data_IF_975668599745
#
_entry.id   IF_975668599745
#
_cell.length_a   1.000
_cell.length_b   1.000
_cell.length_c   1.000
_cell.angle_alpha   90.00
_cell.angle_beta   90.00
_cell.angle_gamma   90.00
#
_symmetry.space_group_name_H-M   'P 1'
#
loop_
_entity.id
_entity.type
_entity.pdbx_description
1 polymer ?
#
# COMPACT_ATOMS: atom_id res chain seq x y z
N UNK A 1 22.89 11.57 18.79
CA UNK A 1 23.62 11.52 17.70
C UNK A 1 22.40 11.89 16.94
N UNK A 2 22.33 12.49 15.83
CA UNK A 2 21.41 13.11 14.58
C UNK A 2 21.60 11.60 13.97
N UNK A 3 20.16 11.25 13.57
CA UNK A 3 20.45 10.47 12.16
C UNK A 3 19.43 10.75 11.23
N UNK A 4 20.22 10.62 9.94
CA UNK A 4 20.01 11.37 9.10
C UNK A 4 19.47 10.10 8.04
N UNK A 5 18.11 9.92 7.73
CA UNK A 5 17.29 8.71 6.71
C UNK A 5 17.80 9.37 4.89
N UNK A 6 18.75 8.87 4.41
CA UNK A 6 19.09 9.02 2.99
C UNK A 6 18.17 8.58 1.62
N UNK A 7 17.16 9.07 0.95
CA UNK A 7 16.85 8.20 -0.33
C UNK A 7 17.26 8.55 -1.52
N UNK A 8 18.18 8.24 -2.26
CA UNK A 8 18.64 8.41 -3.48
C UNK A 8 17.54 8.05 -4.34
N UNK A 9 16.94 8.93 -5.24
CA UNK A 9 15.98 8.79 -6.09
C UNK A 9 16.17 9.29 -7.38
N UNK A 10 16.88 8.83 -8.68
CA UNK A 10 16.50 8.93 -9.99
C UNK A 10 15.71 9.18 -11.05
N UNK A 11 15.65 10.49 -11.78
CA UNK A 11 14.58 10.48 -12.55
C UNK A 11 14.71 9.19 -13.95
N UNK A 12 15.85 9.18 -14.35
CA UNK A 12 15.88 8.00 -14.84
C UNK A 12 16.25 6.64 -15.03
N UNK A 13 14.85 6.03 -15.02
CA UNK A 13 14.63 4.52 -14.66
C UNK A 13 14.47 3.86 -15.82
N UNK A 14 15.18 2.97 -16.50
CA UNK A 14 15.25 1.99 -17.56
C UNK A 14 14.32 1.32 -17.93
N UNK A 15 13.81 0.25 -17.25
CA UNK A 15 12.42 -0.51 -16.94
C UNK A 15 11.11 0.06 -16.67
N UNK A 16 11.01 0.71 -15.73
CA UNK A 16 10.03 1.31 -15.38
C UNK A 16 10.34 2.85 -15.52
N UNK A 17 9.38 3.80 -16.68
CA UNK A 17 9.67 5.18 -16.62
C UNK A 17 9.23 5.63 -15.43
N UNK A 18 10.03 7.00 -14.86
CA UNK A 18 9.44 7.28 -13.51
C UNK A 18 9.36 6.42 -12.43
N UNK A 19 10.03 5.25 -12.12
CA UNK A 19 9.39 4.01 -11.29
C UNK A 19 9.76 5.02 -9.92
N UNK A 20 10.39 5.75 -9.55
CA UNK A 20 9.81 6.49 -8.34
C UNK A 20 8.94 7.31 -7.73
N UNK A 21 7.87 7.72 -8.62
CA UNK A 21 6.82 8.47 -8.79
C UNK A 21 5.42 8.03 -9.11
N UNK A 22 5.37 6.37 -10.05
CA UNK A 22 4.73 5.80 -10.47
C UNK A 22 3.58 5.39 -9.17
N UNK A 23 2.59 5.52 -9.38
CA UNK A 23 1.51 4.81 -8.20
C UNK A 23 1.73 3.87 -8.29
N UNK A 24 2.08 3.27 -6.43
CA UNK A 24 2.00 2.11 -6.04
C UNK A 24 0.98 1.92 -5.27
N UNK A 25 0.22 1.30 -4.85
CA UNK A 25 -0.91 1.27 -4.43
C UNK A 25 -1.67 2.48 -3.80
N UNK A 26 -1.94 3.33 -4.75
CA UNK A 26 -2.58 4.50 -4.85
C UNK A 26 -1.51 5.37 -4.05
N UNK A 27 -0.61 6.08 -3.80
CA UNK A 27 0.62 7.27 -4.26
C UNK A 27 1.58 6.25 -5.00
N UNK A 28 2.42 7.60 -5.27
CA UNK A 28 3.94 8.12 -5.56
C UNK A 28 4.81 6.68 -4.92
N UNK A 29 5.62 5.64 -5.29
CA UNK A 29 6.25 4.62 -4.51
C UNK A 29 7.20 5.23 -4.04
N UNK A 30 8.43 6.69 -4.34
CA UNK A 30 8.98 6.91 -3.24
C UNK A 30 8.12 7.26 -1.84
N UNK A 31 7.09 8.05 -2.12
CA UNK A 31 6.33 7.80 -0.48
C UNK A 31 5.81 7.09 0.73
N UNK A 32 6.26 5.22 0.04
CA UNK A 32 6.14 4.66 0.96
C UNK A 32 7.35 4.67 2.26
N UNK A 33 8.50 5.03 1.35
CA UNK A 33 9.17 4.70 2.83
C UNK A 33 9.48 6.65 3.36
N UNK A 34 9.48 7.57 2.52
CA UNK A 34 9.13 8.77 3.47
C UNK A 34 8.31 8.83 4.59
N UNK A 35 7.14 8.58 4.32
CA UNK A 35 6.17 8.56 5.32
C UNK A 35 6.45 7.38 6.18
N UNK A 36 7.18 6.19 6.04
CA UNK A 36 7.24 5.50 6.94
C UNK A 36 8.64 5.93 7.89
N UNK A 37 9.21 6.62 7.72
CA UNK A 37 10.47 7.66 7.83
C UNK A 37 10.15 8.71 9.08
N UNK A 38 8.95 9.65 8.32
CA UNK A 38 8.92 10.91 9.06
C UNK A 38 7.82 10.09 10.70
N UNK A 39 7.05 9.22 10.66
CA UNK A 39 6.88 9.03 11.60
C UNK A 39 7.72 7.90 12.61
N UNK A 40 8.82 7.46 12.22
CA UNK A 40 10.21 6.66 12.84
C UNK A 40 10.71 7.74 13.79
N UNK A 41 10.71 7.36 15.64
CA UNK A 41 10.83 8.43 16.56
C UNK A 41 12.82 8.07 16.14
N UNK A 42 13.34 7.75 16.19
CA UNK A 42 14.57 6.91 15.54
C UNK A 42 15.40 7.92 14.93
N UNK A 43 14.59 8.68 13.54
CA UNK A 43 15.40 9.63 12.23
C UNK A 43 14.52 10.79 12.90
N UNK A 44 15.95 11.68 12.63
CA UNK A 44 15.74 13.11 12.83
C UNK A 44 15.53 14.05 11.38
N UNK A 45 15.75 13.39 10.17
CA UNK A 45 16.09 14.19 9.14
C UNK A 45 15.78 13.13 8.05
N UNK A 46 15.01 13.08 6.93
CA UNK A 46 14.82 13.07 5.71
C UNK A 46 15.36 13.13 4.43
N UNK A 47 16.15 12.79 3.92
CA UNK A 47 16.80 13.22 2.98
C UNK A 47 16.60 12.67 1.70
N UNK A 48 15.54 13.62 0.83
CA UNK A 48 15.71 12.87 -0.67
C UNK A 48 16.47 13.70 -1.86
N UNK A 49 17.11 12.52 -2.07
CA UNK A 49 18.52 12.94 -3.41
C UNK A 49 17.60 12.56 -4.63
N UNK A 50 17.39 13.62 -5.50
CA UNK A 50 17.21 13.63 -6.82
C UNK A 50 17.67 14.62 -7.85
N UNK A 51 17.72 14.15 -9.16
CA UNK A 51 17.94 15.08 -10.26
C UNK A 51 16.92 15.44 -11.02
N UNK A 52 15.54 15.24 -10.49
CA UNK A 52 13.90 15.42 -11.85
C UNK A 52 13.54 16.04 -10.80
N UNK A 53 12.67 16.87 -11.54
CA UNK A 53 11.89 17.97 -11.57
C UNK A 53 10.35 17.52 -10.94
N UNK A 54 9.77 16.63 -11.91
CA UNK A 54 8.84 15.62 -11.45
C UNK A 54 8.62 15.02 -10.16
N UNK A 55 10.06 14.67 -9.26
CA UNK A 55 10.11 13.73 -8.18
C UNK A 55 10.09 14.45 -7.25
N UNK A 56 11.06 15.97 -7.67
CA UNK A 56 11.30 17.24 -6.76
C UNK A 56 9.67 17.65 -6.11
N UNK A 57 8.89 18.41 -7.39
CA UNK A 57 8.03 18.42 -7.41
C UNK A 57 6.53 17.44 -6.33
N UNK A 58 6.33 16.08 -6.75
CA UNK A 58 5.91 15.09 -6.48
C UNK A 58 5.84 15.39 -4.73
N UNK A 59 7.41 15.11 -4.41
CA UNK A 59 7.54 15.19 -3.03
C UNK A 59 7.23 15.98 -2.47
N UNK A 60 7.76 17.68 -2.79
CA UNK A 60 7.70 18.88 -2.56
C UNK A 60 6.22 18.94 -1.97
N UNK A 61 4.89 18.61 -3.18
CA UNK A 61 3.84 18.84 -2.85
C UNK A 61 3.24 18.22 -1.60
N UNK A 62 3.81 16.93 -0.88
CA UNK A 62 3.38 16.31 0.45
C UNK A 62 3.90 17.60 1.53
N UNK A 63 2.93 17.32 2.82
CA UNK A 63 3.78 18.14 3.91
C UNK A 63 4.37 17.14 4.82
N UNK A 64 5.08 16.83 4.57
CA UNK A 64 6.38 16.55 5.37
C UNK A 64 7.15 17.04 6.35
N UNK A 65 7.78 16.52 7.21
CA UNK A 65 8.20 17.68 8.13
C UNK A 65 9.15 17.18 8.70
N UNK A 66 9.75 16.45 8.53
CA UNK A 66 11.16 15.80 8.91
C UNK A 66 12.14 15.57 6.89
N UNK A 67 11.19 16.00 6.07
CA UNK A 67 11.89 15.77 4.65
C UNK A 67 12.46 16.93 4.08
N UNK A 68 13.55 16.84 3.81
CA UNK A 68 14.71 17.98 3.21
C UNK A 68 14.48 17.08 1.69
N UNK A 69 14.33 17.94 0.84
CA UNK A 69 14.87 17.87 -0.56
C UNK A 69 16.29 18.02 -1.25
N UNK A 70 17.05 17.17 -2.03
CA UNK A 70 18.22 17.57 -1.91
C UNK A 70 18.40 17.66 -3.58
N UNK A 71 19.34 18.33 -4.51
CA UNK A 71 19.57 18.16 -6.14
C UNK A 71 20.63 18.04 -5.99
N UNK A 72 20.75 16.42 -6.57
CA UNK A 72 22.31 15.74 -6.50
C UNK A 72 22.64 16.15 -8.22
N UNK A 73 23.96 16.08 -8.39
CA UNK A 73 24.68 16.28 -9.72
C UNK A 73 24.26 15.17 -11.02
N UNK A 74 24.07 16.09 -12.05
CA UNK A 74 24.15 15.32 -12.87
C UNK A 74 25.36 13.92 -13.36
N UNK A 75 25.97 14.08 -12.50
CA UNK A 75 27.16 13.20 -13.23
C UNK A 75 26.50 11.68 -11.77
N UNK A 76 26.33 12.20 -10.64
CA UNK A 76 25.88 10.78 -9.85
C UNK A 76 24.43 10.49 -9.98
N UNK A 77 24.02 11.49 -11.10
CA UNK A 77 22.63 10.67 -12.13
C UNK A 77 22.36 9.76 -12.84
N UNK A 78 23.49 9.82 -13.49
CA UNK A 78 24.15 8.99 -14.36
C UNK A 78 23.91 7.35 -13.90
N UNK A 79 23.81 6.16 -15.19
CA UNK A 79 23.51 5.15 -15.06
C UNK A 79 24.69 4.50 -14.49
N UNK A 80 25.83 5.04 -14.75
CA UNK A 80 26.69 4.16 -14.07
C UNK A 80 27.42 4.75 -12.89
N UNK A 81 26.56 5.90 -12.11
CA UNK A 81 26.55 6.24 -10.45
C UNK A 81 26.65 5.52 -9.43
N UNK A 82 27.57 4.67 -8.96
CA UNK A 82 27.13 4.41 -7.96
C UNK A 82 26.34 4.50 -6.51
N UNK A 83 25.32 3.93 -5.92
CA UNK A 83 25.04 4.57 -5.08
C UNK A 83 26.01 5.62 -3.59
N UNK A 84 27.46 4.89 -3.80
CA UNK A 84 28.28 5.06 -2.79
C UNK A 84 28.86 6.65 -3.28
N UNK A 85 28.78 6.96 -4.39
CA UNK A 85 28.97 8.34 -4.89
C UNK A 85 28.14 9.53 -4.31
N UNK A 86 26.94 8.87 -4.79
CA UNK A 86 25.57 10.15 -4.12
C UNK A 86 25.78 10.02 -2.82
N UNK A 87 25.74 9.43 -1.95
CA UNK A 87 25.97 9.55 -0.42
C UNK A 87 27.30 10.10 -0.03
N UNK A 88 28.38 9.98 -1.05
CA UNK A 88 29.79 11.02 -0.27
C UNK A 88 29.43 12.12 -1.11
N UNK A 89 28.39 12.56 -2.04
CA UNK A 89 28.36 13.71 -2.42
C UNK A 89 27.46 14.96 -1.46
N UNK A 90 26.41 13.71 -0.89
CA UNK A 90 25.77 14.58 0.33
C UNK A 90 26.16 14.57 1.21
N UNK A 91 27.15 13.76 1.91
CA UNK A 91 27.90 13.98 3.43
C UNK A 91 28.69 15.28 3.17
N UNK A 92 29.60 15.67 1.88
CA UNK A 92 30.54 16.38 1.73
C UNK A 92 29.69 18.11 1.91
N UNK A 93 28.17 17.85 0.82
CA UNK A 93 27.97 19.24 0.11
C UNK A 93 27.49 19.42 1.69
N UNK A 94 26.86 18.50 2.47
CA UNK A 94 25.93 18.81 4.08
C UNK A 94 27.19 19.40 4.60
N UNK A 95 28.57 18.80 4.72
CA UNK A 95 29.10 18.84 5.91
C UNK A 95 28.71 18.32 7.04
N UNK A 96 28.29 17.04 6.97
CA UNK A 96 28.01 15.69 8.27
C UNK A 96 29.24 15.38 9.03
N UNK A 97 28.64 15.60 10.41
CA UNK A 97 29.68 15.34 11.52
C UNK A 97 29.89 13.67 11.21
N UNK A 98 31.11 13.66 11.80
CA UNK A 98 31.44 12.12 11.29
C UNK A 98 30.56 11.04 12.45
N UNK A 99 30.17 11.90 13.44
CA UNK A 99 29.41 10.82 14.56
C UNK A 99 27.87 10.69 14.30
N UNK A 100 27.05 11.54 13.16
CA UNK A 100 26.43 11.15 13.24
C UNK A 100 25.55 9.73 12.10
N UNK A 101 24.64 9.52 12.29
CA UNK A 101 24.13 8.18 12.08
C UNK A 101 23.35 8.49 10.66
N UNK A 102 24.00 7.35 9.61
CA UNK A 102 23.92 7.43 8.26
C UNK A 102 22.96 6.58 7.60
N UNK A 103 21.28 6.16 7.20
CA UNK A 103 20.85 5.17 6.94
C UNK A 103 20.38 5.14 5.45
N UNK A 104 21.15 4.74 4.28
CA UNK A 104 20.65 5.02 3.15
C UNK A 104 19.24 4.17 3.21
N UNK A 105 18.23 4.49 2.37
CA UNK A 105 17.17 3.61 2.30
C UNK A 105 17.04 3.55 0.60
N UNK A 106 16.24 2.38 0.14
CA UNK A 106 16.06 2.85 -1.09
C UNK A 106 14.57 2.22 -1.43
N UNK A 107 14.04 2.96 -1.87
CA UNK A 107 12.50 3.55 -2.64
C UNK A 107 11.85 2.04 -3.46
N UNK A 108 12.90 1.03 -3.99
CA UNK A 108 12.71 0.35 -4.97
C UNK A 108 11.95 -0.88 -3.78
N UNK A 109 11.89 -1.04 -2.49
CA UNK A 109 11.50 -1.83 -1.47
C UNK A 109 10.55 -1.08 -0.50
N UNK A 110 9.59 -0.49 -1.22
CA UNK A 110 8.46 0.18 -0.74
C UNK A 110 7.64 -0.87 0.67
N UNK A 111 7.80 -2.07 1.17
CA UNK A 111 7.32 -3.14 2.06
C UNK A 111 7.89 -2.71 3.05
N UNK A 112 8.94 -1.83 3.37
CA UNK A 112 9.62 -1.49 4.56
C UNK A 112 9.03 -0.55 5.22
N UNK A 113 8.01 -1.11 6.57
CA UNK A 113 7.58 0.13 7.66
C UNK A 113 7.97 0.22 8.06
N UNK A 114 7.89 1.61 9.12
CA UNK A 114 8.55 1.98 10.24
C UNK A 114 8.94 1.69 11.46
N UNK A 115 8.36 0.14 11.77
CA UNK A 115 8.81 -1.01 13.05
C UNK A 115 10.43 -0.78 12.19
N UNK A 116 10.31 -1.60 11.07
CA UNK A 116 11.68 -2.07 10.38
C UNK A 116 12.89 -1.49 10.86
N UNK A 117 12.76 0.33 10.74
CA UNK A 117 13.48 1.06 10.33
C UNK A 117 13.84 1.49 12.32
N UNK A 118 12.91 1.88 12.84
CA UNK A 118 13.08 1.68 14.26
C UNK A 118 13.47 0.70 14.91
N UNK A 119 13.42 -0.95 14.52
CA UNK A 119 14.06 -2.06 15.65
C UNK A 119 15.44 -1.80 15.02
N UNK A 120 16.01 -1.63 13.83
CA UNK A 120 17.26 -1.87 13.15
C UNK A 120 18.05 -0.52 13.68
N UNK A 121 17.70 0.53 13.85
CA UNK A 121 18.08 1.98 14.63
C UNK A 121 18.49 1.24 15.80
N UNK A 122 17.56 0.96 16.84
CA UNK A 122 18.09 0.47 18.30
C UNK A 122 19.05 -0.65 18.38
N UNK A 123 18.90 -1.25 16.91
CA UNK A 123 20.01 -2.38 17.49
C UNK A 123 21.30 -1.86 17.01
N UNK A 124 21.13 -0.88 16.04
CA UNK A 124 22.92 -0.21 15.79
C UNK A 124 23.10 0.80 17.28
N UNK A 125 22.00 1.49 17.78
CA UNK A 125 21.96 2.33 19.13
C UNK A 125 23.03 1.31 20.14
N UNK A 126 22.86 -0.05 20.23
CA UNK A 126 23.46 -0.35 21.62
C UNK A 126 24.97 -0.77 20.74
N UNK A 127 25.32 -0.27 20.09
CA UNK A 127 26.99 -0.16 19.80
C UNK A 127 27.52 -1.32 19.55
N UNK A 128 27.02 -2.48 19.21
CA UNK A 128 27.68 -3.91 18.91
C UNK A 128 28.30 -3.91 17.62
N UNK A 129 27.79 -3.12 16.60
CA UNK A 129 28.02 -3.18 15.50
C UNK A 129 28.34 -1.77 14.69
N UNK A 130 29.15 -1.43 13.92
CA UNK A 130 30.03 -0.21 13.19
C UNK A 130 28.67 -0.17 11.92
N UNK A 131 27.99 -1.23 11.28
CA UNK A 131 27.51 -0.86 10.33
C UNK A 131 26.14 -1.91 10.08
N UNK A 132 25.04 -1.40 9.86
CA UNK A 132 23.63 -2.65 9.70
C UNK A 132 23.75 -2.99 8.19
N UNK A 133 22.77 -4.22 7.53
CA UNK A 133 22.37 -3.99 6.76
C UNK A 133 21.11 -4.99 6.62
N UNK A 134 20.04 -4.61 6.10
CA UNK A 134 18.85 -5.47 6.29
C UNK A 134 19.30 -6.86 5.19
N UNK A 135 18.05 -7.99 5.30
CA UNK A 135 18.26 -9.10 4.93
C UNK A 135 16.99 -9.58 5.36
N UNK A 136 16.48 -10.79 4.66
CA UNK A 136 15.75 -11.87 4.50
C UNK A 136 16.38 -13.09 4.38
N UNK A 137 15.77 -14.03 5.51
CA UNK A 137 15.82 -15.48 6.14
C UNK A 137 15.38 -16.01 4.32
N UNK A 138 15.98 -16.71 3.53
CA UNK A 138 15.64 -17.64 2.56
C UNK A 138 16.34 -18.96 2.56
N UNK A 139 15.37 -19.76 2.13
CA UNK A 139 15.70 -21.28 2.57
C UNK A 139 15.72 -21.73 0.74
N UNK A 140 16.24 -21.14 -0.22
CA UNK A 140 16.57 -22.05 -1.13
C UNK A 140 17.99 -22.82 -1.46
N UNK A 141 17.19 -23.48 -2.26
CA UNK A 141 19.36 -24.04 -2.27
C UNK A 141 19.82 -23.96 -3.97
N UNK A 142 21.04 -22.76 -3.40
CA UNK A 142 21.92 -22.56 -4.12
C UNK A 142 23.39 -23.36 -4.66
N UNK A 143 23.00 -23.22 -6.07
CA UNK A 143 24.69 -24.38 -6.57
C UNK A 143 25.30 -23.21 -7.38
N UNK A 144 26.32 -23.19 -7.09
CA UNK A 144 27.49 -23.09 -7.65
C UNK A 144 28.01 -22.78 -9.54
N UNK A 145 28.22 -22.44 -10.28
CA UNK A 145 28.27 -22.82 -11.68
C UNK A 145 28.73 -24.10 -11.83
N UNK A 146 30.14 -24.08 -11.39
CA UNK A 146 30.75 -25.60 -11.49
C UNK A 146 29.65 -26.89 -10.88
N UNK A 147 28.66 -26.58 -10.77
CA UNK A 147 27.61 -27.57 -10.43
C UNK A 147 27.89 -27.99 -9.09
N UNK A 148 28.66 -27.51 -7.54
CA UNK A 148 28.62 -28.51 -6.61
C UNK A 148 27.20 -27.21 -5.74
N UNK A 149 26.78 -28.19 -4.75
CA UNK A 149 26.33 -27.33 -4.13
C UNK A 149 26.75 -26.07 -2.73
N UNK A 150 26.34 -24.88 -2.84
CA UNK A 150 27.03 -23.92 -2.19
C UNK A 150 26.10 -24.08 -0.55
N UNK A 151 25.07 -24.22 -0.80
CA UNK A 151 24.46 -24.09 1.11
C UNK A 151 23.40 -25.19 1.44
N UNK A 152 23.73 -26.30 1.19
CA UNK A 152 23.42 -27.36 1.70
C UNK A 152 23.90 -29.15 0.99
N UNK A 153 23.80 -30.50 1.96
CA UNK A 153 24.11 -31.50 0.97
C UNK A 153 22.78 -31.91 -0.06
N UNK A 154 23.40 -32.06 -1.08
CA UNK A 154 22.18 -32.61 -1.68
C UNK A 154 21.91 -34.17 -1.28
N UNK A 155 22.93 -35.10 -1.25
CA UNK A 155 22.76 -36.35 -1.32
C UNK A 155 21.70 -36.57 0.19
N UNK A 156 22.22 -35.52 1.13
CA UNK A 156 21.09 -35.72 2.30
C UNK A 156 20.20 -34.18 1.86
N UNK A 157 19.01 -33.92 1.46
CA UNK A 157 18.52 -32.45 1.00
C UNK A 157 17.36 -32.98 2.68
N UNK A 158 18.32 -31.31 2.94
CA UNK A 158 17.02 -31.15 4.32
C UNK A 158 15.69 -30.73 3.81
N UNK A 159 14.18 -31.23 4.59
CA UNK A 159 13.23 -30.56 4.52
C UNK A 159 13.20 -28.37 4.81
N UNK A 160 12.67 -28.22 4.64
CA UNK A 160 12.62 -26.49 4.61
C UNK A 160 11.96 -25.94 6.51
N UNK A 161 11.96 -27.43 7.38
CA UNK A 161 11.58 -27.17 8.66
C UNK A 161 12.76 -27.78 9.46
N UNK A 162 13.89 -28.06 8.99
CA UNK A 162 15.11 -28.51 9.34
C UNK A 162 16.20 -27.70 8.88
N UNK A 163 16.26 -27.04 7.69
CA UNK A 163 16.96 -25.82 7.17
C UNK A 163 17.12 -24.40 7.68
N UNK A 164 18.37 -23.95 8.44
CA UNK A 164 18.42 -22.87 8.80
C UNK A 164 17.98 -21.76 7.78
N UNK A 165 18.09 -22.25 6.53
CA UNK A 165 18.48 -20.81 5.72
C UNK A 165 19.81 -20.07 5.82
N UNK A 166 19.50 -19.39 4.37
CA UNK A 166 20.67 -18.27 4.39
C UNK A 166 20.26 -17.14 4.74
N UNK A 167 20.71 -15.81 5.48
CA UNK A 167 20.53 -14.61 4.65
C UNK A 167 20.66 -13.67 3.24
N UNK A 168 19.94 -13.38 2.97
CA UNK A 168 19.84 -12.74 1.45
C UNK A 168 19.81 -11.42 1.69
N UNK A 169 20.32 -10.35 0.92
CA UNK A 169 20.41 -8.79 1.15
C UNK A 169 18.86 -8.65 0.62
N UNK A 170 18.14 -7.86 0.24
CA UNK A 170 17.07 -7.26 -0.08
C UNK A 170 16.56 -6.04 -0.57
N UNK A 171 17.51 -4.83 -0.36
CA UNK A 171 17.98 -3.75 -0.75
C UNK A 171 17.17 -2.73 -0.55
N UNK A 172 16.86 -2.91 1.32
CA UNK A 172 15.86 -2.09 2.02
C UNK A 172 16.60 -0.98 2.46
N UNK A 173 17.39 -1.20 3.45
CA UNK A 173 18.34 -0.33 4.13
C UNK A 173 19.49 -0.61 4.93
N UNK A 174 20.40 0.41 4.76
CA UNK A 174 21.90 0.57 5.42
C UNK A 174 21.88 1.37 6.67
N UNK A 175 22.60 0.99 7.62
CA UNK A 175 23.29 2.11 8.72
C UNK A 175 24.38 2.31 8.70
N UNK A 176 24.97 3.09 8.77
CA UNK A 176 26.23 3.14 9.65
C UNK A 176 26.68 4.61 9.60
N UNK A 177 27.76 4.93 10.40
CA UNK A 177 28.31 6.36 10.87
C UNK A 177 28.68 7.15 9.58
N UNK A 178 28.60 8.26 9.54
CA UNK A 178 29.11 9.21 8.48
C UNK A 178 30.82 8.68 8.71
N UNK A 179 31.65 9.32 9.25
CA UNK A 179 32.57 8.95 9.85
C UNK A 179 33.34 7.44 8.81
N UNK A 180 32.28 6.17 9.18
CA UNK A 180 33.02 4.95 8.80
C UNK A 180 32.08 4.76 7.03
N UNK A 181 31.61 5.47 6.62
CA UNK A 181 31.30 5.55 5.06
C UNK A 181 32.69 7.08 4.65
N UNK A 182 33.18 7.96 5.37
CA UNK A 182 34.30 8.54 4.50
C UNK A 182 35.34 7.58 4.74
N UNK A 183 35.69 7.16 5.39
CA UNK A 183 37.01 6.06 5.93
C UNK A 183 36.65 4.93 4.63
N UNK A 184 35.77 4.25 4.39
CA UNK A 184 35.43 3.07 3.72
C UNK A 184 35.27 3.22 2.22
N UNK A 185 34.75 4.45 2.11
CA UNK A 185 34.34 5.06 1.15
C UNK A 185 32.85 4.14 0.29
N UNK A 186 32.21 3.14 1.59
CA UNK A 186 31.46 2.49 1.29
C UNK A 186 30.07 2.50 2.37
N UNK A 187 29.00 2.30 1.94
CA UNK A 187 28.17 2.10 2.77
C UNK A 187 28.13 1.13 4.13
N UNK A 188 29.03 0.00 4.00
CA UNK A 188 29.35 -0.89 5.22
C UNK A 188 30.83 -0.96 5.38
N UNK A 189 31.17 -1.10 6.85
CA UNK A 189 32.30 -1.03 6.97
C UNK A 189 32.69 -1.36 8.34
N UNK A 190 33.43 -2.31 8.52
CA UNK A 190 33.87 -3.07 10.32
C UNK A 190 32.72 -3.94 10.51
N UNK A 191 32.45 -3.94 11.75
CA UNK A 191 31.83 -5.21 12.00
C UNK A 191 30.22 -5.29 11.49
N UNK A 192 29.79 -5.71 10.75
CA UNK A 192 28.37 -5.80 10.13
C UNK A 192 27.58 -6.41 10.98
N UNK A 193 26.53 -5.53 11.03
CA UNK A 193 25.06 -6.38 12.07
C UNK A 193 24.30 -6.60 10.96
N UNK A 194 23.65 -7.93 10.90
CA UNK A 194 22.35 -7.82 10.12
C UNK A 194 20.81 -7.71 10.90
N UNK A 195 19.81 -7.29 10.25
CA UNK A 195 18.73 -7.25 10.73
C UNK A 195 17.88 -7.34 9.53
N UNK A 196 17.00 -9.15 10.20
CA UNK A 196 16.16 -10.07 9.62
C UNK A 196 14.90 -9.22 9.60
N UNK A 197 14.40 -9.11 8.43
CA UNK A 197 13.15 -8.59 7.93
C UNK A 197 11.94 -9.72 7.50
N UNK A 198 10.79 -9.62 7.30
CA UNK A 198 9.77 -10.88 7.00
C UNK A 198 10.30 -11.56 5.99
N UNK A 199 9.65 -12.40 5.69
CA UNK A 199 10.02 -13.09 3.66
C UNK A 199 9.88 -12.44 2.49
N UNK A 200 8.58 -11.67 3.11
CA UNK A 200 7.71 -10.97 2.01
C UNK A 200 8.21 -9.66 1.48
N UNK A 201 9.22 -9.29 2.31
CA UNK A 201 9.93 -7.87 2.00
C UNK A 201 11.06 -8.36 0.98
N UNK A 202 11.48 -9.70 0.76
CA UNK A 202 12.51 -9.58 0.20
C UNK A 202 12.63 -9.24 -1.76
N UNK A 203 11.62 -8.87 -2.37
CA UNK A 203 11.40 -8.49 -3.61
C UNK A 203 11.46 -7.20 -3.63
N UNK A 204 12.63 -6.55 -4.48
CA UNK A 204 12.85 -4.93 -4.97
C UNK A 204 12.20 -4.94 -6.42
N UNK A 205 11.27 -3.55 -6.64
CA UNK A 205 10.61 -3.64 -7.66
C UNK A 205 12.14 -2.71 -8.56
N UNK A 206 12.16 -4.12 -9.81
CA UNK A 206 13.40 -3.68 -10.82
C UNK A 206 12.39 -3.55 -12.23
N UNK A 207 11.80 -4.43 -12.13
CA UNK A 207 11.00 -5.12 -13.29
C UNK A 207 9.97 -4.77 -13.75
N UNK A 208 8.66 -4.88 -14.48
CA UNK A 208 7.46 -4.44 -14.60
C UNK A 208 6.91 -5.65 -13.27
N UNK A 209 7.47 -7.16 -13.74
CA UNK A 209 6.34 -8.17 -12.63
C UNK A 209 6.51 -8.19 -11.61
N UNK A 210 8.29 -7.55 -10.83
CA UNK A 210 7.58 -7.20 -9.39
C UNK A 210 6.87 -6.28 -9.07
N UNK A 211 6.53 -5.30 -9.71
CA UNK A 211 5.33 -4.16 -9.70
C UNK A 211 3.92 -5.26 -9.01
N UNK A 212 3.41 -5.94 -9.95
CA UNK A 212 1.89 -6.82 -9.90
C UNK A 212 2.64 -7.76 -8.49
N UNK A 213 3.57 -8.26 -8.49
CA UNK A 213 3.90 -9.19 -7.27
C UNK A 213 3.94 -8.52 -5.92
N UNK A 214 5.20 -7.19 -6.07
CA UNK A 214 4.79 -6.75 -4.77
C UNK A 214 3.36 -5.89 -4.51
N UNK A 215 2.95 -5.26 -5.26
CA UNK A 215 1.46 -4.77 -4.79
C UNK A 215 0.60 -5.49 -4.29
N UNK A 216 0.69 -6.98 -4.77
CA UNK A 216 -0.51 -7.90 -3.94
C UNK A 216 0.47 -7.95 -2.88
N UNK A 217 1.32 -8.13 -2.78
CA UNK A 217 1.92 -8.55 -1.11
C UNK A 217 1.96 -7.39 0.23
N UNK A 218 1.73 -5.90 -0.93
CA UNK A 218 1.62 -4.78 -0.25
C UNK A 218 0.08 -4.82 0.07
N UNK A 219 -0.80 -5.29 -0.58
CA UNK A 219 -1.94 -5.14 0.24
C UNK A 219 -2.41 -6.62 0.88
N UNK A 220 -1.52 -7.76 0.94
CA UNK A 220 -1.78 -8.45 1.92
C UNK A 220 -1.20 -8.34 3.08
N UNK A 221 -0.11 -7.86 3.32
CA UNK A 221 0.98 -7.67 4.78
C UNK A 221 1.33 -6.66 5.20
N UNK A 222 0.64 -5.22 4.62
CA UNK A 222 0.53 -4.11 5.00
C UNK A 222 -0.18 -3.40 5.04
N UNK A 223 -1.07 -3.07 3.82
CA UNK A 223 -2.29 -2.54 3.88
C UNK A 223 -3.71 -3.22 4.34
N UNK A 224 -3.81 -4.72 4.52
CA UNK A 224 -4.31 -5.51 5.07
C UNK A 224 -4.41 -5.27 6.49
N UNK A 225 -3.05 -4.78 6.94
CA UNK A 225 -2.65 -4.44 8.42
C UNK A 225 -3.53 -3.55 8.91
N UNK A 226 -2.94 -2.13 7.74
CA UNK A 226 -3.26 -0.91 8.15
C UNK A 226 -5.00 -0.67 8.12
N UNK A 227 -5.77 -1.61 6.94
CA UNK A 227 -7.26 -1.30 7.31
C UNK A 227 -7.82 -2.16 8.56
N UNK A 228 -7.24 -3.29 8.88
CA UNK A 228 -7.33 -3.83 9.96
C UNK A 228 -7.74 -2.86 11.18
N UNK A 229 -6.23 -2.27 11.43
CA UNK A 229 -6.03 -0.98 12.51
C UNK A 229 -6.92 -0.06 12.35
N UNK A 230 -7.38 0.40 11.42
CA UNK A 230 -8.27 1.71 10.65
C UNK A 230 -9.87 1.19 10.88
N UNK A 231 -10.07 -0.27 11.40
CA UNK A 231 -11.40 0.34 12.15
C UNK A 231 -11.42 0.61 13.40
N UNK A 232 -11.86 1.68 13.62
CA UNK A 232 -13.35 2.00 12.85
C UNK A 232 -13.48 3.63 12.70
N UNK A 233 -12.35 3.94 11.42
CA UNK A 233 -12.87 5.30 10.94
C UNK A 233 -13.98 5.28 9.79
N UNK A 234 -14.57 3.99 9.32
CA UNK A 234 -15.40 4.33 8.51
C UNK A 234 -17.04 5.61 8.64
N UNK A 235 -17.46 6.07 8.25
CA UNK A 235 -18.89 7.02 8.68
C UNK A 235 -19.57 7.00 7.65
N UNK A 236 -19.17 6.29 6.44
CA UNK A 236 -20.41 6.04 5.64
C UNK A 236 -20.23 4.72 4.64
N UNK A 237 -21.15 3.93 4.64
CA UNK A 237 -21.13 3.10 4.06
C UNK A 237 -22.35 3.34 2.63
N UNK A 238 -21.66 2.78 1.36
CA UNK A 238 -22.75 3.28 0.56
C UNK A 238 -22.61 1.31 -0.44
N UNK A 239 -23.99 1.29 -1.01
CA UNK A 239 -24.59 0.55 -1.44
C UNK A 239 -24.92 0.51 -3.29
N UNK A 240 -24.30 -0.06 -3.92
CA UNK A 240 -25.19 0.07 -4.93
C UNK A 240 -26.57 -0.74 -4.94
N UNK A 241 -27.25 -1.05 -5.86
CA UNK A 241 -28.48 -1.89 -5.50
C UNK A 241 -28.49 -2.97 -6.68
N UNK A 242 -28.46 -3.17 -8.06
CA UNK A 242 -28.05 -4.27 -8.76
C UNK A 242 -27.03 -4.64 -8.72
N UNK A 243 -26.82 -6.19 -9.15
CA UNK A 243 -25.80 -7.24 -8.80
C UNK A 243 -25.07 -7.34 -7.08
N UNK A 244 -25.42 -6.40 -6.43
CA UNK A 244 -25.27 -6.20 -4.44
C UNK A 244 -26.48 -5.98 -3.94
N UNK A 245 -27.47 -5.82 -3.59
CA UNK A 245 -28.95 -6.09 -2.78
C UNK A 245 -30.04 -6.65 -3.74
N UNK A 246 -29.48 -6.55 -5.16
CA UNK A 246 -30.49 -7.51 -5.88
C UNK A 246 -29.43 -8.36 -7.11
N UNK A 247 -30.05 -9.79 -7.18
CA UNK A 247 -29.15 -10.58 -7.85
C UNK A 247 -29.09 -10.08 -9.40
N UNK A 248 -29.40 -8.80 -9.92
CA UNK A 248 -29.40 -8.75 -10.99
C UNK A 248 -30.37 -8.72 -12.12
N UNK A 249 -31.14 -9.56 -11.18
CA UNK A 249 -32.62 -10.12 -11.98
C UNK A 249 -33.45 -9.01 -12.01
N UNK A 250 -34.32 -8.87 -13.46
CA UNK A 250 -35.17 -8.46 -13.24
C UNK A 250 -36.36 -9.03 -13.89
N UNK A 251 -37.60 -9.50 -12.99
CA UNK A 251 -39.02 -9.48 -13.23
C UNK A 251 -39.84 -8.72 -14.00
N UNK A 252 -40.51 -9.02 -15.24
CA UNK A 252 -41.30 -8.40 -15.99
C UNK A 252 -42.75 -9.29 -16.03
N UNK A 253 -43.97 -8.58 -15.96
CA UNK A 253 -45.28 -8.77 -16.10
C UNK A 253 -45.58 -8.43 -17.53
N UNK A 254 -46.34 -9.46 -17.96
CA UNK A 254 -47.29 -9.35 -18.94
C UNK A 254 -47.99 -7.80 -19.28
N UNK A 255 -48.26 -7.04 -17.90
CA UNK A 255 -48.89 -5.71 -17.80
C UNK A 255 -47.87 -4.55 -18.21
N UNK A 256 -46.61 -4.82 -17.73
CA UNK A 256 -45.37 -4.10 -17.68
C UNK A 256 -44.71 -3.63 -16.20
N UNK A 257 -45.50 -4.23 -15.20
CA UNK A 257 -44.90 -4.55 -13.79
C UNK A 257 -43.43 -4.99 -13.64
N UNK A 258 -42.83 -4.20 -13.18
CA UNK A 258 -41.08 -4.18 -12.74
C UNK A 258 -40.82 -4.94 -11.51
N UNK A 259 -40.42 -5.92 -11.63
CA UNK A 259 -40.10 -6.31 -9.45
C UNK A 259 -38.57 -6.92 -9.64
N UNK A 260 -38.11 -7.09 -8.72
CA UNK A 260 -36.62 -6.92 -7.90
C UNK A 260 -36.42 -7.80 -6.88
N UNK A 261 -35.82 -8.59 -6.70
CA UNK A 261 -35.44 -9.87 -5.09
C UNK A 261 -34.85 -9.09 -4.24
N UNK A 262 -35.15 -8.37 -3.64
CA UNK A 262 -34.01 -8.20 -2.27
C UNK A 262 -33.86 -9.56 -0.90
N UNK A 263 -32.60 -9.20 -0.82
CA UNK A 263 -32.12 -10.44 -0.03
C UNK A 263 -32.73 -9.27 1.83
N UNK A 264 -33.80 -10.33 2.68
CA UNK A 264 -33.77 -9.98 3.77
C UNK A 264 -32.44 -9.56 5.02
N UNK A 265 -31.41 -10.36 4.77
CA UNK A 265 -30.41 -10.37 6.16
C UNK A 265 -29.77 -8.93 5.55
N UNK A 266 -29.49 -7.94 4.38
CA UNK A 266 -29.10 -6.86 4.35
C UNK A 266 -29.75 -6.03 5.51
N UNK A 267 -30.99 -5.85 5.71
CA UNK A 267 -31.94 -5.24 6.12
C UNK A 267 -31.24 -4.91 8.00
N UNK A 268 -30.82 -6.12 8.44
CA UNK A 268 -30.41 -6.63 9.34
C UNK A 268 -28.72 -5.60 9.87
N UNK A 269 -28.35 -5.80 8.41
CA UNK A 269 -26.93 -4.98 8.24
C UNK A 269 -27.13 -3.63 8.62
N UNK A 270 -27.37 -2.76 7.74
CA UNK A 270 -28.38 -1.75 7.58
C UNK A 270 -28.41 -1.06 9.39
N UNK A 271 -29.43 -1.79 9.92
CA UNK A 271 -30.03 -1.60 11.18
C UNK A 271 -28.50 -2.00 12.37
N UNK A 272 -27.35 -2.55 12.19
CA UNK A 272 -26.19 -2.65 12.40
C UNK A 272 -25.62 -1.51 12.37
N UNK A 273 -25.08 -1.36 11.00
CA UNK A 273 -24.29 0.33 10.40
C UNK A 273 -25.10 1.26 11.70
N UNK A 274 -26.39 1.47 11.60
CA UNK A 274 -26.82 2.46 12.37
C UNK A 274 -27.03 2.74 13.63
N UNK A 275 -26.60 1.24 14.36
CA UNK A 275 -26.16 1.24 15.88
C UNK A 275 -24.83 1.53 16.10
N UNK A 276 -24.10 1.46 15.30
CA UNK A 276 -22.79 1.54 15.12
C UNK A 276 -22.03 3.19 14.58
N UNK A 277 -23.38 3.71 14.33
CA UNK A 277 -23.58 5.27 14.15
C UNK A 277 -22.86 5.78 12.49
N UNK A 278 -22.74 4.84 11.68
CA UNK A 278 -22.39 4.57 10.47
C UNK A 278 -23.71 5.30 9.73
N UNK A 279 -23.46 6.56 8.76
CA UNK A 279 -24.21 6.83 8.01
C UNK A 279 -24.32 5.93 6.61
N UNK A 280 -25.85 5.52 6.07
CA UNK A 280 -25.55 4.95 5.09
C UNK A 280 -26.19 5.55 3.81
N UNK A 281 -25.39 4.92 2.75
CA UNK A 281 -26.47 5.41 1.33
C UNK A 281 -26.44 4.26 0.50
N UNK A 282 -27.31 4.33 -1.09
CA UNK A 282 -27.64 3.89 -1.61
C UNK A 282 -27.25 4.89 -3.23
N UNK A 283 -26.38 4.42 -4.28
CA UNK A 283 -26.10 4.95 -5.53
C UNK A 283 -26.17 4.14 -6.24
N UNK A 284 -27.47 4.25 -7.28
CA UNK A 284 -27.92 3.87 -8.26
C UNK A 284 -27.94 4.50 -9.63
N UNK A 285 -27.89 4.17 -10.72
CA UNK A 285 -27.65 4.30 -12.04
C UNK A 285 -29.41 5.05 -12.74
N UNK A 286 -30.25 3.87 -12.36
CA UNK A 286 -31.97 3.61 -12.04
C UNK A 286 -32.74 4.99 -10.92
N UNK A 287 -33.58 5.17 -11.84
CA UNK A 287 -34.89 5.86 -11.21
C UNK A 287 -35.80 4.94 -11.31
N UNK A 288 -36.16 4.56 -9.93
CA UNK A 288 -37.53 3.50 -9.97
C UNK A 288 -38.54 3.75 -8.45
N UNK A 289 -39.36 4.03 -8.13
CA UNK A 289 -40.29 3.94 -6.69
C UNK A 289 -40.09 2.70 -6.12
N UNK A 290 -39.79 1.73 -6.62
CA UNK A 290 -39.44 0.44 -6.25
C UNK A 290 -37.77 0.40 -5.17
N UNK A 291 -36.93 1.83 -6.00
CA UNK A 291 -35.80 1.57 -4.72
C UNK A 291 -35.60 2.13 -3.84
N UNK A 292 -36.88 3.40 -3.88
CA UNK A 292 -37.04 3.96 -3.06
C UNK A 292 -37.78 3.20 -1.90
N UNK A 293 -38.84 2.65 -1.89
CA UNK A 293 -39.34 1.80 -1.10
C UNK A 293 -38.44 1.24 -0.59
N UNK A 294 -37.70 0.70 -1.18
CA UNK A 294 -37.24 -0.52 -0.30
C UNK A 294 -35.96 0.76 0.49
N UNK A 295 -35.17 2.02 -0.23
CA UNK A 295 -34.36 2.67 0.82
C UNK A 295 -34.75 3.25 2.32
N UNK A 296 -36.21 3.10 1.74
CA UNK A 296 -37.14 3.52 3.15
C UNK A 296 -37.34 2.64 4.30
N UNK A 297 -37.57 1.22 3.65
CA UNK A 297 -37.64 0.20 4.51
C UNK A 297 -36.57 0.00 5.47
N UNK A 298 -35.29 0.34 4.54
CA UNK A 298 -33.65 0.45 5.04
C UNK A 298 -33.57 1.26 5.84
N UNK A 299 -34.16 2.45 6.09
CA UNK A 299 -33.83 3.80 7.15
C UNK A 299 -32.30 4.21 6.35
N UNK A 300 -32.24 4.39 5.42
CA UNK A 300 -31.00 5.21 4.68
C UNK A 300 -31.37 5.96 5.22
N UNK A 301 -30.00 6.93 5.05
CA UNK A 301 -29.69 8.56 5.27
C UNK A 301 -29.28 9.01 4.28
N UNK A 302 -29.44 8.58 3.15
CA UNK A 302 -28.91 9.08 1.52
C UNK A 302 -29.80 7.78 0.44
N UNK A 303 -29.93 8.45 -0.68
CA UNK A 303 -30.54 7.56 -2.10
C UNK A 303 -30.11 8.86 -2.76
N UNK A 304 -29.15 8.32 -3.71
CA UNK A 304 -29.13 8.66 -5.16
C UNK A 304 -29.87 7.96 -6.04
N UNK A 305 -30.84 8.58 -7.03
CA UNK A 305 -31.04 7.96 -8.26
C UNK A 305 -30.81 8.35 -9.51
N UNK A 306 -30.89 7.53 -10.36
CA UNK A 306 -30.72 8.39 -11.93
C UNK A 306 -29.23 8.63 -12.03
N UNK A 307 -28.28 8.36 -11.53
CA UNK A 307 -27.34 9.20 -11.59
C UNK A 307 -26.19 8.02 -12.89
N UNK A 308 -26.65 8.89 -14.05
CA UNK A 308 -26.09 8.88 -15.30
C UNK A 308 -24.91 9.40 -15.19
N UNK A 309 -25.05 10.87 -15.06
CA UNK A 309 -24.33 12.07 -15.63
C UNK A 309 -23.24 12.06 -14.19
N UNK A 310 -21.71 12.34 -14.49
CA UNK A 310 -20.62 12.19 -13.92
C UNK A 310 -20.69 11.32 -13.00
N UNK A 311 -20.96 10.21 -12.72
CA UNK A 311 -21.08 8.44 -12.58
C UNK A 311 -21.42 8.82 -11.04
N UNK A 312 -20.88 7.31 -10.24
CA UNK A 312 -21.25 7.05 -9.03
C UNK A 312 -20.15 7.60 -8.03
N UNK A 313 -18.80 8.30 -8.73
CA UNK A 313 -17.42 8.92 -7.76
C UNK A 313 -18.45 10.00 -7.51
N UNK A 314 -19.08 10.77 -8.18
CA UNK A 314 -19.49 12.38 -7.86
C UNK A 314 -20.52 12.74 -7.39
N UNK A 315 -21.82 11.23 -7.20
CA UNK A 315 -22.74 11.20 -5.81
C UNK A 315 -21.28 11.13 -4.48
N UNK A 316 -20.90 10.42 -4.26
CA UNK A 316 -20.50 10.04 -3.36
C UNK A 316 -20.12 11.14 -2.69
N UNK A 317 -19.26 11.78 -4.09
CA UNK A 317 -18.07 13.13 -3.30
C UNK A 317 -18.90 13.76 -2.55
N UNK A 318 -20.27 14.09 -3.41
CA UNK A 318 -21.09 15.14 -2.52
C UNK A 318 -21.90 14.72 -1.53
N UNK A 319 -22.18 13.11 -0.83
CA UNK A 319 -22.38 13.36 0.24
C UNK A 319 -21.07 13.49 1.17
N UNK A 320 -19.73 12.99 0.91
CA UNK A 320 -18.65 13.15 1.56
C UNK A 320 -18.31 14.77 2.26
N UNK A 321 -18.83 15.67 0.75
CA UNK A 321 -18.89 17.13 1.26
C UNK A 321 -19.45 17.52 2.03
N UNK A 322 -20.87 17.20 2.41
CA UNK A 322 -22.35 17.71 3.25
C UNK A 322 -21.52 17.13 4.45
N UNK A 323 -20.97 15.96 4.49
CA UNK A 323 -20.76 15.02 5.88
C UNK A 323 -19.24 15.61 6.60
N UNK A 324 -18.51 16.40 6.06
CA UNK A 324 -16.99 16.67 6.14
C UNK A 324 -16.21 15.89 6.19
N UNK A 325 -16.12 14.75 5.55
CA UNK A 325 -15.55 13.45 5.28
C UNK A 325 -14.83 12.98 4.08
N UNK A 326 -13.83 12.20 4.23
CA UNK A 326 -13.19 12.07 3.12
C UNK A 326 -13.51 10.88 2.31
N UNK A 327 -13.49 10.33 1.34
CA UNK A 327 -13.38 9.33 0.60
C UNK A 327 -12.76 7.82 1.21
N UNK A 328 -11.94 8.01 2.18
CA UNK A 328 -11.07 7.28 3.10
C UNK A 328 -11.62 6.72 3.77
N UNK A 329 -12.90 7.40 4.43
CA UNK A 329 -13.69 7.17 5.44
C UNK A 329 -15.05 6.38 4.95
N UNK A 330 -14.46 6.21 3.75
CA UNK A 330 -15.90 5.65 3.15
C UNK A 330 -16.02 4.08 2.57
N UNK A 331 -17.05 3.07 3.53
CA UNK A 331 -16.74 1.86 2.62
C UNK A 331 -18.54 1.92 1.45
N UNK A 332 -17.45 1.02 0.01
CA UNK A 332 -18.56 1.08 -0.62
C UNK A 332 -18.84 -0.82 -1.61
N UNK A 333 -19.43 -1.22 -1.90
CA UNK A 333 -19.59 -2.32 -2.24
C UNK A 333 -20.59 -2.12 -3.91
N UNK A 334 -20.24 -2.60 -5.14
CA UNK A 334 -20.54 -2.73 -6.08
C UNK A 334 -19.59 -3.99 -7.04
N UNK A 335 -20.50 -3.88 -8.05
CA UNK A 335 -20.31 -5.54 -8.76
C UNK A 335 -19.74 -4.93 -10.13
N UNK A 336 -19.87 -4.07 -10.70
CA UNK A 336 -19.74 -3.80 -12.20
C UNK A 336 -19.38 -2.37 -13.10
N UNK A 337 -18.48 -2.63 -14.12
CA UNK A 337 -17.96 -1.61 -14.94
C UNK A 337 -17.91 -0.17 -14.35
N UNK A 338 -19.31 0.46 -14.11
CA UNK A 338 -20.32 1.80 -13.54
C UNK A 338 -19.60 1.58 -12.37
N UNK A 339 -18.80 0.86 -11.30
CA UNK A 339 -18.90 0.93 -10.03
C UNK A 339 -17.09 1.14 -9.83
N UNK A 340 -16.16 0.68 -11.02
CA UNK A 340 -14.66 1.10 -10.83
C UNK A 340 -13.96 2.13 -10.50
N UNK A 341 -14.57 3.39 -10.61
CA UNK A 341 -14.04 4.57 -10.10
C UNK A 341 -14.18 4.91 -8.93
N UNK A 342 -15.31 4.55 -8.29
CA UNK A 342 -16.08 4.64 -6.83
C UNK A 342 -15.30 3.69 -6.02
N UNK A 343 -15.15 2.24 -6.36
CA UNK A 343 -14.42 1.12 -5.50
C UNK A 343 -13.03 1.61 -6.10
N UNK A 344 -12.68 2.29 -6.41
CA UNK A 344 -10.75 2.61 -6.87
C UNK A 344 -10.39 3.60 -5.79
N UNK A 345 -12.05 4.34 -5.09
CA UNK A 345 -11.43 5.84 -4.48
C UNK A 345 -11.47 5.57 -3.12
N UNK A 346 -12.35 4.49 -2.68
CA UNK A 346 -12.54 4.54 -1.39
C UNK A 346 -11.74 3.65 -0.57
N UNK A 347 -11.80 4.11 0.86
CA UNK A 347 -11.30 3.74 1.68
C UNK A 347 -10.73 2.09 2.04
N UNK A 348 -12.50 1.37 1.80
CA UNK A 348 -12.61 0.35 1.91
C UNK A 348 -13.54 -0.10 1.13
N UNK A 349 -13.51 -0.80 -0.07
CA UNK A 349 -13.98 -1.52 -1.66
C UNK A 349 -14.11 -2.68 -1.22
N UNK A 350 -15.56 -3.05 -1.48
CA UNK A 350 -15.74 -4.44 -1.71
C UNK A 350 -16.64 -4.63 -2.69
N UNK A 351 -16.62 -6.38 -3.68
CA UNK A 351 -17.69 -6.51 -4.78
C UNK A 351 -17.96 -8.04 -4.22
N UNK A 352 -19.29 -8.34 -4.59
CA UNK A 352 -19.96 -10.27 -4.58
C UNK A 352 -19.35 -10.96 -5.61
N UNK A 353 -19.35 -12.03 -4.91
CA UNK A 353 -18.66 -13.09 -6.15
C UNK A 353 -18.68 -13.50 -7.53
N UNK A 354 -19.67 -12.98 -7.61
CA UNK A 354 -20.20 -12.86 -8.78
C UNK A 354 -20.07 -11.56 -9.56
N UNK A 355 -19.59 -10.61 -9.14
CA UNK A 355 -19.10 -9.03 -9.46
C UNK A 355 -18.27 -9.55 -10.93
N UNK A 356 -18.58 -8.46 -11.58
CA UNK A 356 -17.36 -8.30 -13.20
C UNK A 356 -15.65 -8.46 -13.03
N UNK A 357 -15.15 -9.55 -13.88
CA UNK A 357 -13.79 -9.52 -13.60
C UNK A 357 -13.23 -8.53 -13.02
N UNK A 358 -13.03 -7.28 -13.84
CA UNK A 358 -12.50 -5.99 -13.73
C UNK A 358 -12.81 -5.12 -12.70
N UNK A 359 -13.81 -5.62 -11.72
CA UNK A 359 -14.15 -4.81 -10.24
C UNK A 359 -13.44 -6.05 -9.54
N UNK A 360 -13.75 -7.46 -9.73
CA UNK A 360 -12.41 -8.32 -8.73
C UNK A 360 -10.86 -7.74 -8.98
N UNK A 361 -10.68 -7.81 -10.21
CA UNK A 361 -8.80 -7.03 -10.47
C UNK A 361 -8.39 -5.48 -9.62
N UNK A 362 -9.34 -4.91 -9.05
CA UNK A 362 -9.26 -3.86 -8.76
C UNK A 362 -7.97 -4.00 -7.09
N UNK A 363 -7.11 -2.91 -7.13
CA UNK A 363 -6.37 -3.16 -6.19
C UNK A 363 -6.76 -3.25 -4.92
N UNK A 364 -6.83 -4.48 -3.80
CA UNK A 364 -6.76 -4.62 -2.31
C UNK A 364 -8.62 -4.94 -2.36
N UNK A 365 -9.36 -4.98 -3.18
CA UNK A 365 -10.63 -4.89 -2.93
C UNK A 365 -11.22 -6.55 -2.55
N UNK A 366 -12.25 -6.26 -1.23
CA UNK A 366 -12.47 -7.30 -0.72
C UNK A 366 -13.48 -8.51 -1.70
N UNK A 367 -13.51 -8.90 -2.15
CA UNK A 367 -14.20 -9.92 -3.20
C UNK A 367 -14.64 -11.24 -1.95
N UNK A 368 -16.11 -10.99 -1.97
CA UNK A 368 -16.92 -11.52 -0.87
C UNK A 368 -17.26 -13.32 -1.61
N UNK A 369 -17.71 -13.55 -0.31
CA UNK A 369 -18.05 -15.23 -0.61
C UNK A 369 -19.32 -15.29 -0.78
N UNK A 370 -20.24 -14.38 -0.92
CA UNK A 370 -21.89 -14.63 -1.48
C UNK A 370 -21.69 -13.40 -3.05
N UNK A 371 -23.23 -14.09 -3.54
CA UNK A 371 -23.30 -13.37 -4.86
C UNK A 371 -24.28 -12.05 -4.78
N UNK A 372 -23.93 -11.52 -5.44
CA UNK A 372 -25.49 -9.97 -5.27
C UNK A 372 -26.80 -10.60 -4.94
N UNK A 373 -27.60 -10.07 -4.00
CA UNK A 373 -28.88 -10.71 -3.80
C UNK A 373 -28.96 -11.53 -2.78
N UNK A 374 -27.80 -12.35 -2.55
CA UNK A 374 -27.66 -13.82 -2.05
C UNK A 374 -27.22 -13.50 -0.32
N UNK A 375 -26.88 -11.95 0.02
CA UNK A 375 -26.72 -10.99 1.35
C UNK A 375 -25.40 -11.10 1.66
N UNK A 376 -24.51 -10.77 0.23
CA UNK A 376 -23.11 -10.01 -0.04
C UNK A 376 -23.04 -9.05 0.66
N UNK A 377 -24.31 -8.03 0.91
CA UNK A 377 -24.05 -6.66 1.35
C UNK A 377 -24.23 -6.76 3.22
N UNK A 378 -24.80 -7.94 3.63
CA UNK A 378 -24.65 -8.30 4.72
C UNK A 378 -23.16 -8.46 5.23
N UNK A 379 -22.38 -9.62 4.32
CA UNK A 379 -21.52 -10.35 4.74
C UNK A 379 -20.44 -9.36 4.72
N UNK A 380 -20.32 -7.96 3.68
CA UNK A 380 -19.23 -6.91 3.82
C UNK A 380 -19.70 -6.28 5.25
N UNK A 381 -20.88 -5.63 5.75
CA UNK A 381 -20.99 -5.11 6.98
C UNK A 381 -20.87 -5.83 7.98
N UNK A 382 -20.50 -7.41 8.00
CA UNK A 382 -20.02 -7.85 9.07
C UNK A 382 -18.46 -7.67 8.95
N UNK A 383 -18.63 -8.38 7.99
CA UNK A 383 -16.56 -7.38 7.53
C UNK A 383 -15.87 -6.13 7.79
N UNK A 384 -16.79 -5.36 8.04
CA UNK A 384 -16.38 -3.77 8.24
C UNK A 384 -16.96 -3.42 9.55
N UNK A 385 -17.72 -4.18 10.43
CA UNK A 385 -18.07 -3.85 12.28
C UNK A 385 -17.36 -5.45 13.00
N UNK A 386 -16.99 -6.06 12.91
CA UNK A 386 -15.89 -7.31 13.26
C UNK A 386 -14.31 -6.56 13.50
#
# INVERSE_FOLDING_TARGET
MKTIAFIPVRGGSKSIPLKNIKSFCGKPLVCWNIEALEVCPEVDEVIVATDSDDIWNTVKSRNYKKTTLYRRSAENASDTASTESVMLEYINYACLAEACVFMLVQATSPLTETKHFTEALRMYAKGEYDSIISCVRNYRFFWNEDGTSMNYDYMNRPRRQNFKGMLMENGAFYVSKVGNILSNGNRLGGKIGTYEMPEYTAIEIDEPDDWIIVENLMCKHVLAHQLAALKPQIKLFISDIDGTLTDGGMYYSENGDELKKFNTRDGMGFSLLRKAGIKTAVITSEDRQLNQRRADKLQLDYLVQGKRDGGKLAAAQAICNELGITLQEVAYIGDDINCIDLLSSVGLAACPADAHQSVKDILCIKVLGRKGGEGCVREFIEYLLI
#
